data_IF_881233658120
#
_entry.id   IF_881233658120
#
_cell.length_a   1.000
_cell.length_b   1.000
_cell.length_c   1.000
_cell.angle_alpha   90.00
_cell.angle_beta   90.00
_cell.angle_gamma   90.00
#
_symmetry.space_group_name_H-M   'P 1'
#
loop_
_entity.id
_entity.type
_entity.pdbx_description
1 polymer ?
#
# COMPACT_ATOMS: atom_id res chain seq x y z
N UNK A 1 -42.00 12.84 -0.83
CA UNK A 1 -41.43 12.01 -0.47
C UNK A 1 -40.74 12.41 1.34
N UNK A 2 -40.94 11.38 2.57
CA UNK A 2 -40.34 11.58 3.39
C UNK A 2 -38.74 11.68 3.20
N UNK A 3 -37.79 12.60 2.99
CA UNK A 3 -36.54 12.87 3.21
C UNK A 3 -35.72 12.17 4.43
N UNK A 4 -36.56 11.98 5.85
CA UNK A 4 -36.06 11.65 6.62
C UNK A 4 -36.73 10.61 7.55
N UNK A 5 -36.89 9.51 6.20
CA UNK A 5 -37.71 8.09 6.65
C UNK A 5 -36.31 7.77 6.89
N UNK A 6 -36.55 6.54 8.07
CA UNK A 6 -35.17 5.65 8.47
C UNK A 6 -36.07 4.03 8.36
N UNK A 7 -34.76 3.25 8.28
CA UNK A 7 -34.99 1.68 8.07
C UNK A 7 -35.35 1.27 9.23
N UNK A 8 -35.94 0.04 9.57
CA UNK A 8 -35.11 -1.08 10.56
C UNK A 8 -34.39 -0.70 11.59
N UNK A 9 -32.76 -0.61 11.23
CA UNK A 9 -31.62 -0.11 11.68
C UNK A 9 -31.42 1.49 11.98
N UNK A 10 -32.21 2.23 11.98
CA UNK A 10 -32.51 3.52 12.02
C UNK A 10 -31.70 4.22 10.97
N UNK A 11 -31.34 3.92 10.00
CA UNK A 11 -30.45 4.46 8.81
C UNK A 11 -31.46 4.98 8.03
N UNK A 12 -31.17 6.90 7.65
CA UNK A 12 -31.62 7.66 6.91
C UNK A 12 -31.39 6.94 5.74
N UNK A 13 -32.03 7.49 4.74
CA UNK A 13 -31.92 7.62 3.28
C UNK A 13 -30.42 8.41 2.69
N UNK A 14 -30.11 9.48 3.68
CA UNK A 14 -29.35 9.94 3.86
C UNK A 14 -27.90 8.77 3.74
N UNK A 15 -28.02 8.61 5.12
CA UNK A 15 -27.26 7.27 4.84
C UNK A 15 -26.30 6.47 4.08
N UNK A 16 -27.29 6.29 3.08
CA UNK A 16 -27.06 5.14 2.06
C UNK A 16 -26.77 6.51 0.55
N UNK A 17 -26.28 8.12 1.16
CA UNK A 17 -26.22 8.84 -0.46
C UNK A 17 -24.62 8.80 -0.39
N UNK A 18 -24.24 7.83 -1.83
CA UNK A 18 -23.09 7.49 -2.22
C UNK A 18 -22.57 8.56 -2.62
N UNK A 19 -23.41 9.31 -3.34
CA UNK A 19 -22.91 10.53 -4.75
C UNK A 19 -23.23 11.55 -4.04
N UNK A 20 -22.06 13.23 -4.18
CA UNK A 20 -22.60 14.55 -4.33
C UNK A 20 -24.01 15.01 -4.77
N UNK A 21 -24.26 14.42 -5.54
CA UNK A 21 -25.68 14.82 -6.19
C UNK A 21 -26.60 14.50 -5.65
N UNK A 22 -26.88 13.41 -5.30
CA UNK A 22 -27.85 12.22 -4.63
C UNK A 22 -27.74 13.17 -2.84
N UNK A 23 -26.56 13.52 -2.22
CA UNK A 23 -26.61 14.49 -0.99
C UNK A 23 -26.89 15.58 -1.16
N UNK A 24 -26.68 16.51 -2.38
CA UNK A 24 -27.20 17.85 -2.51
C UNK A 24 -29.15 17.74 -2.28
N UNK A 25 -29.52 16.65 -3.28
CA UNK A 25 -30.89 16.98 -3.73
C UNK A 25 -31.25 16.47 -2.14
N UNK A 26 -31.07 15.43 -1.39
CA UNK A 26 -31.75 15.38 -0.12
C UNK A 26 -31.56 16.39 0.86
N UNK A 27 -30.77 16.95 1.16
CA UNK A 27 -30.29 18.47 1.98
C UNK A 27 -30.62 19.20 1.32
N UNK A 28 -31.36 19.39 0.17
CA UNK A 28 -32.30 20.56 -0.61
C UNK A 28 -33.87 20.38 -0.04
N UNK A 29 -33.87 18.84 0.31
CA UNK A 29 -35.40 18.52 0.43
C UNK A 29 -35.14 18.39 2.23
N UNK A 30 -34.55 18.76 3.07
CA UNK A 30 -34.46 18.89 4.12
C UNK A 30 -34.20 17.64 5.10
N UNK A 31 -33.66 16.73 4.52
CA UNK A 31 -33.04 15.56 5.28
C UNK A 31 -32.24 16.12 5.98
N UNK A 32 -32.10 15.27 7.02
CA UNK A 32 -31.30 15.66 8.85
C UNK A 32 -30.10 15.06 8.65
N UNK A 33 -28.85 16.01 8.31
CA UNK A 33 -27.35 15.32 7.96
C UNK A 33 -26.77 14.77 9.29
N UNK A 34 -27.23 15.10 10.43
CA UNK A 34 -27.36 14.97 11.97
C UNK A 34 -27.90 13.95 12.19
N UNK A 35 -28.80 13.14 11.29
CA UNK A 35 -29.66 11.96 11.74
C UNK A 35 -28.42 10.62 12.39
N UNK A 36 -28.62 9.96 13.17
CA UNK A 36 -28.18 8.97 13.91
C UNK A 36 -28.73 7.65 13.39
N UNK A 37 -28.37 6.47 12.98
CA UNK A 37 -28.68 5.31 13.00
C UNK A 37 -28.46 4.79 14.63
N UNK A 38 -29.57 3.33 14.67
CA UNK A 38 -29.21 2.49 16.07
C UNK A 38 -27.79 2.15 16.63
N UNK A 39 -26.56 2.54 15.93
CA UNK A 39 -24.94 2.25 16.29
C UNK A 39 -24.76 3.33 16.80
N UNK A 40 -25.50 4.84 16.56
CA UNK A 40 -24.60 5.87 17.02
C UNK A 40 -24.43 6.82 15.63
N UNK A 41 -24.14 6.01 14.37
CA UNK A 41 -23.44 6.75 13.41
C UNK A 41 -24.00 7.52 12.46
N UNK A 42 -23.42 8.72 11.98
CA UNK A 42 -24.07 9.60 11.25
C UNK A 42 -24.14 8.88 9.51
N UNK A 43 -24.35 9.70 8.42
CA UNK A 43 -24.08 9.89 7.18
C UNK A 43 -22.96 9.99 6.89
N UNK A 44 -22.13 11.10 7.56
CA UNK A 44 -20.93 11.12 7.67
C UNK A 44 -20.17 9.90 7.93
N UNK A 45 -20.32 9.32 9.12
CA UNK A 45 -19.39 8.35 9.46
C UNK A 45 -19.52 7.25 8.49
N UNK A 46 -20.60 7.01 8.30
CA UNK A 46 -20.83 5.83 6.76
C UNK A 46 -20.06 6.31 5.75
N UNK A 47 -19.95 7.82 5.31
CA UNK A 47 -19.42 8.05 4.05
C UNK A 47 -17.77 7.46 4.14
N UNK A 48 -17.25 8.40 5.63
CA UNK A 48 -16.09 8.03 5.89
C UNK A 48 -15.38 6.29 6.14
N UNK A 49 -16.18 5.63 6.90
CA UNK A 49 -16.14 4.07 6.60
C UNK A 49 -15.56 3.26 5.70
N UNK A 50 -16.50 4.21 4.07
CA UNK A 50 -16.17 3.12 3.00
C UNK A 50 -15.16 4.25 1.77
N UNK A 51 -14.61 5.13 2.42
CA UNK A 51 -13.29 5.65 1.85
C UNK A 51 -12.29 5.25 2.28
N UNK A 52 -11.70 3.91 1.01
CA UNK A 52 -10.97 3.48 1.19
C UNK A 52 -9.77 2.85 0.53
N UNK A 53 -10.30 3.85 -1.01
CA UNK A 53 -9.21 3.32 -2.07
C UNK A 53 -9.78 4.91 -2.91
N UNK A 54 -8.90 4.92 -4.10
CA UNK A 54 -8.39 6.26 -4.58
C UNK A 54 -9.78 7.19 -5.19
N UNK A 55 -10.97 6.24 -5.66
CA UNK A 55 -12.48 6.69 -6.45
C UNK A 55 -12.71 6.92 -5.04
N UNK A 56 -13.19 6.34 -3.96
CA UNK A 56 -13.94 6.15 -2.80
C UNK A 56 -13.77 7.49 -1.84
N UNK A 57 -13.01 7.68 -2.20
CA UNK A 57 -12.00 8.97 -0.96
C UNK A 57 -12.29 10.36 -2.08
N UNK A 58 -11.91 10.00 -3.49
CA UNK A 58 -12.94 10.90 -3.86
C UNK A 58 -14.53 11.70 -3.83
N UNK A 59 -15.18 10.14 -4.13
CA UNK A 59 -16.75 10.45 -4.04
C UNK A 59 -16.63 11.00 -2.40
N UNK A 60 -16.05 10.94 -1.56
CA UNK A 60 -16.72 10.90 0.18
C UNK A 60 -16.35 12.29 0.04
N UNK A 61 -14.60 12.72 -0.41
CA UNK A 61 -14.61 14.30 -0.86
C UNK A 61 -16.10 15.38 -0.89
N UNK A 62 -16.58 15.00 -2.22
CA UNK A 62 -17.72 15.79 -2.45
C UNK A 62 -18.81 15.59 -1.51
N UNK A 63 -19.09 14.57 -0.97
CA UNK A 63 -19.90 14.48 0.32
C UNK A 63 -19.61 14.99 1.36
N UNK A 64 -18.66 14.69 1.64
CA UNK A 64 -18.13 15.84 2.87
C UNK A 64 -18.11 17.15 2.90
N UNK A 65 -17.71 17.56 1.96
CA UNK A 65 -17.88 19.10 1.93
C UNK A 65 -19.83 19.60 2.17
N UNK A 66 -20.50 18.84 1.28
CA UNK A 66 -21.97 19.32 1.46
C UNK A 66 -22.28 19.15 2.94
N UNK A 67 -21.50 17.94 3.69
CA UNK A 67 -21.97 18.03 5.10
C UNK A 67 -21.83 19.21 6.07
N UNK A 68 -20.43 19.39 5.66
CA UNK A 68 -19.78 20.71 6.48
C UNK A 68 -20.37 22.03 5.99
N UNK A 69 -20.71 22.19 5.00
CA UNK A 69 -21.71 23.17 4.74
C UNK A 69 -23.23 23.29 5.19
N UNK A 70 -23.64 21.98 5.56
CA UNK A 70 -25.08 22.10 5.83
C UNK A 70 -24.85 22.05 7.55
N UNK A 71 -23.62 22.70 8.08
CA UNK A 71 -23.39 22.86 9.91
C UNK A 71 -22.66 21.74 10.39
N UNK A 72 -22.20 20.48 10.01
CA UNK A 72 -22.06 19.14 10.67
C UNK A 72 -20.59 19.56 11.07
N UNK A 73 -21.06 19.41 12.61
CA UNK A 73 -19.14 20.04 13.11
C UNK A 73 -18.53 18.44 12.95
N UNK A 74 -17.37 18.58 12.55
CA UNK A 74 -16.28 17.35 12.70
C UNK A 74 -16.34 16.84 14.90
N UNK A 75 -16.27 15.28 14.81
CA UNK A 75 -16.26 14.70 15.42
C UNK A 75 -14.37 14.38 15.73
N UNK A 76 -13.87 14.19 17.31
CA UNK A 76 -12.32 13.59 17.26
C UNK A 76 -12.58 11.94 16.38
N UNK A 77 -13.74 11.21 16.72
CA UNK A 77 -14.00 9.70 16.12
C UNK A 77 -14.01 10.10 14.18
N UNK A 78 -14.12 10.99 14.24
CA UNK A 78 -13.67 11.03 12.47
C UNK A 78 -12.63 11.44 12.12
N UNK A 79 -12.15 12.49 12.99
CA UNK A 79 -10.63 12.64 12.65
C UNK A 79 -9.36 11.43 13.19
N UNK A 80 -9.93 10.55 13.90
CA UNK A 80 -9.20 9.29 14.34
C UNK A 80 -9.45 8.38 13.09
N UNK A 81 -10.51 8.63 12.22
CA UNK A 81 -10.63 7.75 11.16
C UNK A 81 -10.31 7.79 10.43
N UNK A 82 -10.04 9.41 9.99
CA UNK A 82 -9.43 9.78 8.47
C UNK A 82 -7.79 9.44 8.55
N UNK A 83 -7.41 9.96 9.96
CA UNK A 83 -6.22 9.52 10.53
C UNK A 83 -5.74 8.08 10.18
N UNK A 84 -6.21 6.96 10.42
CA UNK A 84 -6.49 5.38 10.04
C UNK A 84 -6.23 5.34 8.95
N UNK A 85 -7.15 5.92 7.57
CA UNK A 85 -7.48 5.83 6.51
C UNK A 85 -5.92 6.30 6.01
N UNK A 86 -5.22 7.69 5.93
CA UNK A 86 -3.90 7.69 5.79
C UNK A 86 -3.13 6.89 6.27
N UNK A 87 -3.28 6.44 7.30
CA UNK A 87 -2.20 5.26 7.52
C UNK A 87 -2.00 4.12 7.24
N UNK A 88 -3.25 3.54 6.79
CA UNK A 88 -3.48 2.33 6.27
C UNK A 88 -4.00 2.46 4.63
N UNK A 89 -4.00 3.49 3.82
CA UNK A 89 -4.01 3.72 3.07
C UNK A 89 -3.38 2.76 1.63
N UNK A 90 -1.91 2.78 1.51
CA UNK A 90 -0.96 2.20 1.16
C UNK A 90 -0.57 0.49 1.23
N UNK A 91 -1.26 0.00 2.55
CA UNK A 91 -1.61 -1.44 3.06
C UNK A 91 -3.05 -2.15 2.08
N UNK A 92 -3.74 -1.13 2.35
CA UNK A 92 -5.13 -1.56 1.57
C UNK A 92 -4.91 -1.35 -0.05
N UNK A 93 -4.33 -0.11 -0.33
CA UNK A 93 -4.09 -0.52 -1.77
C UNK A 93 -3.44 -1.33 -2.34
N UNK A 94 -2.28 -2.04 -1.89
CA UNK A 94 -1.63 -2.91 -1.89
C UNK A 94 -2.39 -4.48 -1.66
N UNK A 95 -2.99 -4.70 -0.96
CA UNK A 95 -3.64 -5.76 -0.63
C UNK A 95 -4.92 -6.06 -1.38
N UNK A 96 -5.59 -5.45 -2.34
CA UNK A 96 -6.78 -5.22 -3.44
C UNK A 96 -5.60 -5.30 -4.73
N UNK A 97 -4.17 -5.09 -4.69
CA UNK A 97 -3.71 -5.06 -6.13
C UNK A 97 -4.35 -3.41 -6.54
N UNK A 98 -4.44 -2.57 -6.60
CA UNK A 98 -5.35 -1.17 -6.79
C UNK A 98 -3.67 -0.55 -6.99
N UNK A 99 -3.71 0.10 -8.23
CA UNK A 99 -2.52 1.00 -8.54
C UNK A 99 -2.79 2.37 -7.72
N UNK A 100 -1.47 2.81 -7.63
CA UNK A 100 -1.88 4.32 -6.64
C UNK A 100 -1.88 5.01 -7.84
N UNK A 101 -2.41 6.26 -7.84
CA UNK A 101 -2.39 6.97 -8.82
C UNK A 101 -1.96 8.71 -7.84
N UNK A 102 -1.86 9.34 -8.69
CA UNK A 102 -1.30 11.07 -8.09
C UNK A 102 -2.80 11.98 -7.59
N UNK A 103 -3.83 11.33 -8.26
CA UNK A 103 -4.98 12.02 -8.05
C UNK A 103 -5.43 10.98 -6.35
N UNK A 104 -5.20 10.06 -6.69
CA UNK A 104 -5.53 9.01 -5.52
C UNK A 104 -4.58 9.73 -4.07
N UNK A 105 -3.52 10.25 -4.14
CA UNK A 105 -2.95 10.46 -2.95
C UNK A 105 -3.54 11.92 -2.45
N UNK A 106 -3.37 13.21 -3.87
CA UNK A 106 -3.91 14.12 -3.94
C UNK A 106 -5.56 13.84 -2.79
N UNK A 107 -6.40 13.21 -3.26
CA UNK A 107 -7.61 13.45 -3.05
C UNK A 107 -7.52 12.85 -1.43
N UNK A 108 -6.83 11.75 -0.62
CA UNK A 108 -6.04 11.61 0.49
C UNK A 108 -5.84 12.40 1.43
N UNK A 109 -4.50 13.40 0.60
CA UNK A 109 -4.17 14.47 1.41
C UNK A 109 -5.31 15.88 1.81
N UNK A 110 -6.19 15.75 0.50
CA UNK A 110 -7.70 16.71 0.70
C UNK A 110 -8.58 16.32 1.77
N UNK A 111 -8.31 15.16 1.54
CA UNK A 111 -9.60 14.32 2.89
C UNK A 111 -8.98 14.98 3.95
N UNK A 112 -7.43 14.68 4.46
CA UNK A 112 -6.96 14.99 5.76
C UNK A 112 -7.09 16.38 6.17
N UNK A 113 -6.59 17.52 5.02
CA UNK A 113 -7.09 18.63 5.13
C UNK A 113 -8.70 19.00 5.77
N UNK A 114 -9.70 18.72 5.02
CA UNK A 114 -10.49 19.19 5.87
C UNK A 114 -11.42 18.40 6.59
N UNK A 115 -10.58 17.59 7.69
CA UNK A 115 -10.69 17.05 8.84
C UNK A 115 -9.44 17.63 9.83
N UNK A 116 -8.61 18.72 9.80
CA UNK A 116 -7.36 19.25 10.22
C UNK A 116 -6.59 17.91 10.65
N UNK A 117 -6.32 16.52 10.20
CA UNK A 117 -5.40 15.79 10.04
C UNK A 117 -4.16 15.97 9.27
N UNK A 118 -3.19 15.55 10.02
CA UNK A 118 -1.81 15.74 9.62
C UNK A 118 -1.62 15.53 7.71
N UNK A 119 -1.13 15.49 7.05
CA UNK A 119 -1.45 14.64 5.77
C UNK A 119 -0.26 13.83 5.99
N UNK A 120 -0.49 12.31 5.65
CA UNK A 120 0.60 11.69 5.89
C UNK A 120 1.92 12.43 4.82
N UNK A 121 2.86 12.23 5.18
CA UNK A 121 4.43 12.62 4.25
C UNK A 121 4.21 12.47 2.88
N UNK A 122 4.56 13.20 2.28
CA UNK A 122 4.39 12.62 0.66
C UNK A 122 4.91 11.52 0.00
N UNK A 123 4.24 10.14 0.02
CA UNK A 123 5.18 9.60 -0.72
C UNK A 123 5.52 9.98 -1.90
N UNK A 124 6.67 10.58 -1.58
CA UNK A 124 7.36 10.78 -3.45
C UNK A 124 7.08 9.78 -3.98
N UNK A 125 6.63 9.86 -5.27
CA UNK A 125 6.57 8.69 -6.24
C UNK A 125 8.21 8.00 -5.98
N UNK A 126 9.08 7.26 -5.85
CA UNK A 126 9.69 6.56 -5.21
C UNK A 126 11.13 7.55 -6.77
N UNK A 127 11.68 8.83 -6.38
CA UNK A 127 12.16 9.64 -6.88
C UNK A 127 12.58 9.12 -7.67
N UNK A 128 12.99 9.16 -9.26
CA UNK A 128 14.04 8.00 -10.29
C UNK A 128 15.18 8.17 -9.64
N UNK A 129 15.79 6.95 -9.36
CA UNK A 129 16.62 7.00 -8.21
C UNK A 129 17.56 7.31 -8.89
N UNK A 130 18.67 8.15 -7.89
CA UNK A 130 19.41 9.07 -7.95
C UNK A 130 20.84 7.76 -8.04
N UNK A 131 20.72 7.64 -9.47
CA UNK A 131 22.05 7.01 -10.33
C UNK A 131 22.98 7.01 -10.09
N UNK A 132 23.27 8.49 -9.64
CA UNK A 132 24.70 9.32 -9.52
C UNK A 132 24.91 8.76 -7.79
N UNK A 133 24.27 8.34 -6.69
CA UNK A 133 24.75 8.05 -5.63
C UNK A 133 24.54 6.75 -5.12
N UNK A 134 25.90 6.56 -4.65
CA UNK A 134 25.84 4.67 -4.45
C UNK A 134 24.84 4.46 -3.39
N UNK A 135 24.36 3.48 -3.54
CA UNK A 135 23.67 2.70 -2.42
C UNK A 135 24.38 1.57 -0.99
N UNK A 136 23.47 2.49 0.14
CA UNK A 136 24.35 2.18 0.81
C UNK A 136 23.37 1.31 1.83
N UNK A 137 23.58 0.17 2.54
CA UNK A 137 22.63 -0.76 3.13
C UNK A 137 23.42 -0.81 4.65
N UNK A 138 22.27 0.14 5.55
CA UNK A 138 22.52 0.16 7.11
C UNK A 138 22.44 -1.20 7.64
N UNK A 139 23.21 -1.72 8.88
CA UNK A 139 23.31 -2.56 9.51
C UNK A 139 24.15 -3.61 10.19
N UNK A 140 24.74 -3.87 11.26
CA UNK A 140 25.56 -5.23 11.65
C UNK A 140 25.91 -6.46 10.67
N UNK A 141 24.54 -6.68 10.54
CA UNK A 141 24.59 -8.21 10.06
C UNK A 141 23.47 -8.20 8.64
N UNK A 142 23.87 -9.40 7.62
CA UNK A 142 22.97 -9.16 6.73
C UNK A 142 21.53 -8.97 6.70
N UNK A 143 21.12 -9.36 7.39
CA UNK A 143 19.31 -9.42 7.77
C UNK A 143 18.89 -7.62 8.08
N UNK A 144 19.93 -7.44 9.23
CA UNK A 144 19.62 -5.41 9.33
C UNK A 144 19.97 -5.14 7.57
N UNK A 145 20.89 -5.41 7.11
CA UNK A 145 20.77 -4.93 5.98
C UNK A 145 20.07 -5.40 4.93
N UNK A 146 19.73 -6.13 4.77
CA UNK A 146 17.85 -6.41 3.75
C UNK A 146 16.94 -5.94 4.50
N UNK A 147 16.44 -5.43 5.78
CA UNK A 147 15.88 -4.82 6.37
C UNK A 147 15.83 -3.26 5.90
N UNK A 148 17.02 -2.81 5.84
CA UNK A 148 17.11 -1.27 5.58
C UNK A 148 17.09 -1.32 3.76
N UNK A 149 17.56 -2.15 3.53
CA UNK A 149 17.15 -1.90 1.71
C UNK A 149 16.10 -2.21 1.39
N UNK A 150 14.95 -3.00 2.14
CA UNK A 150 14.01 -2.63 2.03
C UNK A 150 12.82 -1.40 2.39
N UNK A 151 13.14 -0.74 3.28
CA UNK A 151 12.56 0.12 3.76
C UNK A 151 13.12 1.66 2.99
N UNK A 152 14.28 1.85 2.08
CA UNK A 152 15.03 2.10 1.25
C UNK A 152 14.89 2.36 -0.43
N UNK A 153 15.22 0.92 -0.37
CA UNK A 153 14.74 0.36 -1.99
C UNK A 153 13.68 -0.07 -2.68
N UNK A 154 12.48 -0.43 -1.80
CA UNK A 154 11.31 -1.16 -2.22
C UNK A 154 10.63 -0.21 -2.29
N UNK A 155 9.71 0.12 -3.40
CA UNK A 155 8.42 1.10 -3.77
C UNK A 155 7.07 0.33 -2.77
N UNK A 156 6.40 0.90 -2.24
CA UNK A 156 5.26 0.20 -1.69
C UNK A 156 4.86 -0.31 -2.33
N UNK A 157 3.96 -0.51 -4.11
CA UNK A 157 3.97 -1.24 -4.85
C UNK A 157 4.34 -1.21 -6.34
N UNK A 158 4.35 -1.92 -7.25
CA UNK A 158 5.21 -1.98 -8.40
C UNK A 158 6.42 -2.74 -8.15
N UNK A 159 7.40 -2.19 -8.98
CA UNK A 159 8.48 -2.47 -9.20
C UNK A 159 9.49 -1.67 -9.08
N UNK A 160 10.92 -2.14 -8.66
CA UNK A 160 11.92 -1.22 -7.90
C UNK A 160 12.36 -0.44 -8.76
N UNK A 161 12.76 0.53 -8.87
CA UNK A 161 13.58 1.69 -9.98
C UNK A 161 14.82 1.16 -10.07
N UNK A 162 15.54 0.37 -9.49
CA UNK A 162 17.03 -0.26 -9.68
C UNK A 162 17.00 -2.10 -9.37
N UNK A 163 17.79 -2.67 -10.01
CA UNK A 163 18.07 -4.30 -9.93
C UNK A 163 18.30 -4.41 -8.44
N UNK A 164 18.78 -3.33 -7.67
CA UNK A 164 19.30 -3.90 -6.49
C UNK A 164 17.67 -3.90 -5.70
N UNK A 165 17.37 -2.76 -5.37
CA UNK A 165 15.82 -2.27 -4.93
C UNK A 165 14.96 -3.68 -5.45
N UNK A 166 14.92 -4.26 -6.93
CA UNK A 166 14.03 -5.31 -6.96
C UNK A 166 14.69 -6.18 -6.43
N UNK A 167 15.63 -7.10 -6.32
CA UNK A 167 16.43 -8.30 -5.36
C UNK A 167 15.95 -8.05 -4.28
N UNK A 168 16.23 -7.15 -3.28
CA UNK A 168 15.59 -7.35 -2.70
C UNK A 168 13.88 -7.46 -1.98
N UNK A 169 13.14 -6.49 -3.41
CA UNK A 169 12.03 -6.96 -3.46
C UNK A 169 11.52 -8.06 -3.48
N UNK A 170 12.12 -8.86 -4.54
CA UNK A 170 11.90 -10.24 -4.91
C UNK A 170 12.03 -11.10 -3.70
N UNK A 171 13.25 -11.21 -2.81
CA UNK A 171 13.19 -11.68 -1.66
C UNK A 171 12.32 -11.84 -0.72
N UNK A 172 12.08 -10.31 -0.13
CA UNK A 172 11.17 -10.30 0.26
C UNK A 172 9.80 -10.51 0.61
N UNK A 173 9.07 -10.36 -1.12
CA UNK A 173 7.60 -11.01 -1.61
C UNK A 173 7.80 -12.12 -1.12
N UNK A 174 8.38 -12.98 -1.84
CA UNK A 174 8.37 -14.63 -1.94
C UNK A 174 8.56 -14.73 -0.68
N UNK A 175 9.61 -14.16 1.00
CA UNK A 175 8.97 -14.57 2.51
C UNK A 175 7.85 -14.29 3.16
N UNK A 176 7.15 -13.40 2.61
CA UNK A 176 6.06 -12.67 2.84
C UNK A 176 4.66 -13.63 2.63
N UNK A 177 4.69 -14.01 1.11
CA UNK A 177 4.06 -14.74 0.27
C UNK A 177 3.86 -16.39 1.54
N UNK A 178 5.13 -16.88 1.91
CA UNK A 178 5.55 -17.77 2.42
C UNK A 178 4.95 -18.23 4.07
N UNK A 179 5.15 -16.98 4.25
CA UNK A 179 5.32 -17.05 5.88
C UNK A 179 3.70 -16.46 6.08
N UNK A 180 3.16 -15.44 5.53
CA UNK A 180 2.03 -14.59 5.88
C UNK A 180 1.10 -14.74 5.65
N UNK A 181 1.21 -14.83 3.86
CA UNK A 181 -0.09 -15.23 3.08
C UNK A 181 -0.51 -16.74 3.07
N UNK A 182 0.39 -17.88 3.76
CA UNK A 182 0.29 -19.41 3.38
C UNK A 182 0.17 -20.14 1.81
N UNK A 183 1.19 -19.10 1.49
CA UNK A 183 1.32 -19.33 -0.47
C UNK A 183 -0.39 -18.65 -0.98
N UNK A 184 -1.25 -18.43 -0.15
CA UNK A 184 -2.75 -17.91 -0.87
C UNK A 184 -2.53 -17.12 -2.36
N UNK A 185 -1.41 -16.44 -2.59
CA UNK A 185 -1.29 -15.84 -3.87
C UNK A 185 -0.02 -16.41 -4.44
N UNK A 186 0.42 -17.65 -4.40
CA UNK A 186 1.25 -18.68 -4.89
C UNK A 186 0.72 -19.00 -6.30
N UNK A 187 1.48 -18.30 -7.40
CA UNK A 187 1.12 -18.36 -8.92
C UNK A 187 2.34 -18.13 -9.96
N UNK A 188 2.09 -18.48 -11.24
CA UNK A 188 3.02 -18.53 -12.24
C UNK A 188 3.72 -17.32 -12.26
N UNK A 189 3.52 -15.97 -11.74
CA UNK A 189 3.99 -14.23 -11.84
C UNK A 189 5.28 -15.22 -10.21
N UNK A 190 4.68 -15.06 -9.35
CA UNK A 190 5.50 -15.59 -8.20
C UNK A 190 6.44 -16.87 -8.72
N UNK A 191 6.57 -17.62 -9.15
CA UNK A 191 7.22 -18.47 -10.11
C UNK A 191 8.35 -18.20 -10.89
N UNK A 192 7.80 -17.03 -11.63
CA UNK A 192 8.68 -15.94 -12.26
C UNK A 192 9.89 -15.23 -11.47
N UNK A 193 9.36 -14.28 -10.97
CA UNK A 193 9.71 -13.61 -9.91
C UNK A 193 11.39 -14.61 -9.10
N UNK A 194 11.01 -15.88 -8.54
CA UNK A 194 11.66 -16.27 -8.14
C UNK A 194 12.41 -16.52 -9.03
N UNK A 195 12.66 -17.25 -9.72
CA UNK A 195 13.48 -17.66 -11.14
C UNK A 195 14.19 -16.46 -11.79
N UNK A 196 13.58 -14.97 -11.15
CA UNK A 196 14.79 -14.09 -12.19
C UNK A 196 15.71 -13.58 -10.89
N UNK A 197 15.14 -13.49 -9.36
CA UNK A 197 16.31 -13.75 -8.49
C UNK A 197 17.84 -13.96 -8.80
N UNK A 198 18.42 -15.45 -9.69
CA UNK A 198 19.75 -16.33 -9.73
C UNK A 198 19.80 -14.96 -11.38
N UNK A 199 18.98 -14.73 -11.73
CA UNK A 199 19.37 -14.12 -13.01
C UNK A 199 20.22 -12.31 -12.49
N UNK A 200 19.58 -11.42 -11.75
CA UNK A 200 20.32 -10.14 -10.92
C UNK A 200 21.25 -10.70 -10.35
N UNK A 201 21.36 -11.98 -9.50
CA UNK A 201 22.67 -12.10 -8.74
C UNK A 201 23.86 -12.13 -9.45
N UNK A 202 23.52 -12.51 -10.59
CA UNK A 202 24.86 -12.62 -11.75
C UNK A 202 25.11 -11.17 -12.39
N UNK A 203 24.51 -10.36 -12.25
CA UNK A 203 24.92 -9.23 -12.83
C UNK A 203 25.80 -7.92 -11.33
N UNK A 204 26.70 -7.26 -12.42
CA UNK A 204 27.94 -6.30 -11.66
C UNK A 204 29.07 -7.39 -11.36
N UNK A 205 29.33 -7.62 -10.15
CA UNK A 205 29.84 -8.36 -9.05
C UNK A 205 28.76 -9.42 -9.17
N UNK A 206 29.33 -10.45 -9.31
CA UNK A 206 28.21 -11.52 -8.98
C UNK A 206 28.68 -12.45 -7.73
N UNK A 207 27.48 -12.57 -7.10
CA UNK A 207 28.05 -13.95 -5.86
C UNK A 207 28.77 -14.98 -6.56
N UNK A 208 29.43 -15.54 -5.15
CA UNK A 208 30.03 -17.30 -5.72
C UNK A 208 29.29 -17.80 -6.17
N UNK A 209 30.43 -18.91 -6.68
CA UNK A 209 29.77 -20.24 -7.46
C UNK A 209 28.98 -20.98 -6.20
N UNK A 210 30.10 -20.84 -5.01
CA UNK A 210 28.93 -21.55 -3.94
C UNK A 210 27.47 -20.74 -3.39
N UNK A 211 27.43 -19.29 -3.43
CA UNK A 211 26.13 -19.19 -3.15
C UNK A 211 25.50 -19.28 -4.25
N UNK A 212 25.81 -18.78 -5.76
CA UNK A 212 24.64 -18.67 -6.29
C UNK A 212 24.12 -20.41 -6.45
N UNK A 213 24.97 -21.85 -6.31
CA UNK A 213 24.71 -23.21 -5.94
C UNK A 213 23.70 -23.24 -5.29
N UNK A 214 23.86 -22.27 -3.74
CA UNK A 214 23.21 -22.29 -2.16
C UNK A 214 21.61 -21.79 -2.99
N UNK A 215 21.72 -20.28 -4.03
CA UNK A 215 20.18 -19.98 -4.22
C UNK A 215 19.39 -20.71 -5.60
N UNK A 216 19.90 -21.70 -5.96
CA UNK A 216 19.28 -23.03 -6.90
C UNK A 216 18.71 -24.32 -5.74
N UNK A 217 19.69 -24.15 -4.66
CA UNK A 217 19.11 -25.10 -3.27
C UNK A 217 17.56 -24.40 -2.91
N UNK A 218 17.85 -23.80 -2.67
CA UNK A 218 17.16 -22.62 -1.49
C UNK A 218 15.94 -22.61 -3.14
N UNK A 219 15.71 -22.19 -4.02
CA UNK A 219 14.87 -21.98 -5.18
C UNK A 219 13.89 -23.77 -4.66
N UNK A 220 14.76 -24.85 -4.67
CA UNK A 220 14.00 -25.86 -5.12
C UNK A 220 13.19 -26.37 -3.84
N UNK A 221 13.39 -25.94 -2.18
CA UNK A 221 13.40 -26.32 -1.12
C UNK A 221 12.00 -25.17 -0.51
N UNK A 222 11.68 -24.02 -1.47
CA UNK A 222 11.58 -22.67 -0.09
C UNK A 222 10.13 -23.02 -0.46
N UNK A 223 9.14 -23.83 -1.33
CA UNK A 223 7.62 -23.90 -0.83
C UNK A 223 7.68 -25.01 0.37
N UNK A 224 8.52 -25.87 1.03
CA UNK A 224 8.55 -26.45 2.19
C UNK A 224 9.62 -26.19 2.99
N UNK A 225 9.37 -24.56 3.00
CA UNK A 225 10.06 -23.50 4.07
C UNK A 225 9.85 -23.31 4.96
N UNK A 226 10.17 -23.46 6.32
CA UNK A 226 9.85 -23.15 7.61
C UNK A 226 10.21 -21.35 8.15
N UNK A 227 10.73 -20.97 7.42
CA UNK A 227 10.86 -19.45 7.36
C UNK A 227 12.86 -19.42 7.08
N UNK A 228 13.49 -20.50 6.87
CA UNK A 228 15.10 -20.25 7.38
C UNK A 228 15.47 -20.44 5.86
N UNK A 229 15.10 -20.76 4.68
CA UNK A 229 15.41 -20.92 3.19
C UNK A 229 15.17 -19.43 2.73
N UNK A 230 13.74 -18.70 2.86
CA UNK A 230 13.44 -17.79 2.60
C UNK A 230 14.18 -16.21 3.53
N UNK A 231 14.62 -16.66 4.36
CA UNK A 231 15.05 -15.90 5.21
C UNK A 231 16.96 -15.52 4.55
N UNK A 232 17.30 -16.88 4.13
CA UNK A 232 18.49 -16.58 3.64
C UNK A 232 18.60 -16.08 2.17
N UNK A 233 17.48 -16.01 1.47
CA UNK A 233 17.26 -15.40 -0.17
C UNK A 233 17.18 -14.41 0.50
N UNK A 234 17.05 -13.74 1.78
CA UNK A 234 17.04 -12.10 1.56
C UNK A 234 17.86 -11.78 1.92
N UNK A 235 19.26 -12.45 2.92
CA UNK A 235 20.58 -11.91 3.64
C UNK A 235 21.38 -12.12 1.88
N UNK A 236 21.11 -13.01 1.03
CA UNK A 236 22.04 -12.62 -0.14
C UNK A 236 21.66 -12.21 -1.48
N UNK A 237 20.28 -11.21 -0.74
CA UNK A 237 19.87 -9.88 -1.69
C UNK A 237 20.45 -9.36 -1.21
N UNK A 238 20.68 -9.28 0.30
CA UNK A 238 21.45 -7.92 0.83
C UNK A 238 23.00 -7.87 0.52
N UNK A 239 23.71 -9.39 0.50
CA UNK A 239 25.12 -9.31 0.13
C UNK A 239 24.97 -8.70 -1.20
N UNK A 240 24.40 -9.49 -2.20
CA UNK A 240 24.38 -8.81 -3.63
C UNK A 240 24.63 -7.34 -3.55
N UNK A 241 23.73 -6.34 -2.55
CA UNK A 241 23.71 -5.22 -3.13
C UNK A 241 25.06 -4.69 -2.37
N UNK A 242 25.02 -5.30 -1.34
CA UNK A 242 26.71 -4.42 -0.23
C UNK A 242 27.87 -4.43 -1.46
N UNK A 243 27.98 -5.80 -2.53
CA UNK A 243 28.71 -6.14 -3.62
C UNK A 243 28.85 -5.13 -4.96
N UNK A 244 27.45 -4.41 -4.90
CA UNK A 244 26.74 -4.06 -6.10
C UNK A 244 26.68 -2.34 -5.40
N UNK A 245 27.47 -1.73 -5.23
CA UNK A 245 26.86 -0.19 -4.79
C UNK A 245 26.12 0.93 -5.58
N UNK A 246 27.15 0.70 -6.73
CA UNK A 246 26.47 1.79 -7.89
C UNK A 246 25.36 1.57 -8.43
N UNK A 247 24.25 1.93 -8.64
CA UNK A 247 22.52 1.57 -8.66
C UNK A 247 22.74 1.00 -10.48
N UNK A 248 22.48 0.38 -10.56
CA UNK A 248 21.79 0.12 -11.69
C UNK A 248 20.19 -0.37 -12.17
N UNK A 249 19.78 0.56 -13.70
CA UNK A 249 18.50 0.99 -13.57
C UNK A 249 17.85 -0.58 -14.06
N UNK A 250 16.76 -0.74 -13.52
CA UNK A 250 16.32 -2.01 -13.74
C UNK A 250 15.03 -2.13 -15.42
N UNK A 251 15.53 -3.07 -15.68
CA UNK A 251 14.83 -3.31 -17.42
C UNK A 251 13.47 -3.65 -17.00
N UNK A 252 12.51 -4.44 -18.55
CA UNK A 252 11.93 -5.19 -18.43
C UNK A 252 11.59 -6.50 -17.42
N UNK A 253 10.98 -6.57 -16.31
CA UNK A 253 10.53 -7.91 -16.04
C UNK A 253 9.65 -8.66 -16.24
N UNK A 254 9.92 -10.21 -16.27
CA UNK A 254 9.29 -10.88 -16.77
C UNK A 254 8.04 -11.26 -16.17
N UNK A 255 8.05 -10.45 -15.20
CA UNK A 255 6.42 -11.04 -14.08
C UNK A 255 6.06 -9.42 -13.71
N UNK A 256 4.86 -9.87 -13.61
CA UNK A 256 3.81 -8.13 -13.17
C UNK A 256 3.58 -8.14 -11.67
N UNK A 257 3.73 -8.77 -10.65
CA UNK A 257 3.73 -8.32 -9.16
C UNK A 257 5.04 -7.55 -8.76
#
# INVERSE_FOLDING_TARGET
>A
ANANYTNEYGNSILYFAATAPLVKLLLAHGANPAAKNKRGETPLDNRLIHATDDRTIAEAIACVELYLQAGIAITEWQREKVAWQRDHYNEHMARFEIPHSPEGYAALRQLCELFGVSPAPVHEEPQQPDLATPIALAGGTLWEQYISGWDTLVPPAGHAATVQGEIIRIAGRIRDELLRNAMGNWNSEYRKMLNAFPRYTKLGNPLSAEQLAEIAAIQKGILDDDGALSQRLCELAAQWVAQNPAPMALGETAYKI
#
